data_IF_087788201390
#
_entry.id   IF_087788201390
#
_cell.length_a   1.000
_cell.length_b   1.000
_cell.length_c   1.000
_cell.angle_alpha   90.00
_cell.angle_beta   90.00
_cell.angle_gamma   90.00
#
_symmetry.space_group_name_H-M   'P 1'
#
loop_
_entity.id
_entity.type
_entity.pdbx_description
1 polymer ?
#
# COMPACT_ATOMS: atom_id res chain seq x y z
N UNK A 1 -0.21 -21.29 9.85
CA UNK A 1 0.80 -20.00 10.53
C UNK A 1 1.66 -19.71 9.21
N UNK A 2 1.92 -20.34 7.93
CA UNK A 2 2.99 -20.09 6.96
C UNK A 2 2.96 -19.06 5.99
N UNK A 3 1.76 -19.03 5.92
CA UNK A 3 1.13 -17.74 4.67
C UNK A 3 0.88 -16.14 5.21
N UNK A 4 0.31 -16.13 6.28
CA UNK A 4 0.18 -14.97 6.68
C UNK A 4 1.87 -14.66 7.38
N UNK A 5 2.32 -15.23 7.54
CA UNK A 5 3.73 -14.58 7.92
C UNK A 5 4.80 -14.49 6.81
N UNK A 6 4.43 -14.95 6.06
CA UNK A 6 4.87 -14.96 4.51
C UNK A 6 4.50 -13.01 3.92
N UNK A 7 3.06 -13.64 4.04
CA UNK A 7 2.42 -11.93 3.60
C UNK A 7 2.51 -10.73 4.11
N UNK A 8 3.20 -11.61 5.45
CA UNK A 8 3.09 -9.81 6.99
C UNK A 8 4.78 -9.51 6.05
N UNK A 9 5.54 -10.21 5.84
CA UNK A 9 7.26 -10.47 5.86
C UNK A 9 6.68 -9.42 3.85
N UNK A 10 6.28 -9.83 3.08
CA UNK A 10 6.60 -9.38 1.28
C UNK A 10 5.72 -7.65 1.91
N UNK A 11 4.72 -7.27 2.37
CA UNK A 11 3.82 -6.16 2.87
C UNK A 11 4.70 -5.49 3.81
N UNK A 12 5.93 -6.22 4.80
CA UNK A 12 6.83 -5.47 5.68
C UNK A 12 7.82 -4.42 4.84
N UNK A 13 8.23 -5.43 3.98
CA UNK A 13 9.70 -4.67 2.76
C UNK A 13 8.56 -3.73 1.87
N UNK A 14 7.57 -3.83 1.19
CA UNK A 14 6.92 -3.38 0.41
C UNK A 14 6.57 -1.50 1.02
N UNK A 15 5.65 -1.77 2.26
CA UNK A 15 5.57 -0.16 3.22
C UNK A 15 6.83 0.20 3.28
N UNK A 16 7.81 -0.60 3.86
CA UNK A 16 9.03 -0.01 4.16
C UNK A 16 9.72 1.04 2.92
N UNK A 17 10.02 0.40 1.81
CA UNK A 17 9.62 0.82 0.12
C UNK A 17 8.70 2.19 0.16
N UNK A 18 7.47 1.79 -0.07
CA UNK A 18 6.96 3.39 -0.46
C UNK A 18 6.99 4.02 0.69
N UNK A 19 7.53 3.92 2.22
CA UNK A 19 7.47 4.92 2.96
C UNK A 19 8.27 6.19 2.35
N UNK A 20 9.60 5.40 1.63
CA UNK A 20 10.48 5.87 1.25
C UNK A 20 10.56 6.83 -0.04
N UNK A 21 9.88 5.66 -0.76
CA UNK A 21 9.83 6.31 -2.39
C UNK A 21 8.81 7.27 -2.67
N UNK A 22 7.89 7.21 -1.66
CA UNK A 22 6.13 8.27 -2.15
C UNK A 22 6.65 9.77 -1.32
N UNK A 23 7.35 10.01 -0.89
CA UNK A 23 8.17 11.65 -0.24
C UNK A 23 9.17 11.56 -1.27
N UNK A 24 9.75 10.94 -2.21
CA UNK A 24 10.78 11.20 -2.43
C UNK A 24 10.42 11.47 -4.48
N UNK A 25 9.78 10.39 -4.66
CA UNK A 25 9.50 10.78 -6.15
C UNK A 25 7.90 10.78 -6.58
N UNK A 26 6.63 10.02 -5.50
CA UNK A 26 5.65 10.41 -5.79
C UNK A 26 4.94 11.73 -5.75
N UNK A 27 5.56 12.78 -4.53
CA UNK A 27 5.47 13.85 -4.29
C UNK A 27 5.88 15.04 -5.11
N UNK A 28 7.10 14.27 -6.39
CA UNK A 28 7.33 15.66 -7.42
C UNK A 28 6.21 15.87 -8.17
N UNK A 29 4.80 14.59 -8.41
CA UNK A 29 4.03 14.79 -8.92
C UNK A 29 3.11 15.50 -8.79
N UNK A 30 2.97 16.41 -7.76
CA UNK A 30 1.90 17.39 -6.89
C UNK A 30 2.96 18.77 -6.62
N UNK A 31 4.13 18.48 -6.09
CA UNK A 31 4.89 19.35 -5.26
C UNK A 31 5.66 19.98 -6.45
N UNK A 32 6.08 21.43 -6.01
CA UNK A 32 7.16 21.89 -6.65
C UNK A 32 8.63 21.47 -6.88
N UNK A 33 9.22 21.39 -7.70
CA UNK A 33 10.70 20.62 -8.06
C UNK A 33 11.41 21.63 -7.43
N UNK A 34 11.11 22.79 -6.35
CA UNK A 34 12.14 23.48 -5.71
C UNK A 34 12.34 22.75 -4.26
N UNK A 35 11.28 21.94 -4.15
CA UNK A 35 11.00 21.37 -2.70
C UNK A 35 12.06 20.34 -2.86
N UNK A 36 12.86 19.88 -3.85
CA UNK A 36 13.69 18.67 -4.20
C UNK A 36 15.06 18.71 -4.23
N UNK A 37 15.58 17.90 -3.86
CA UNK A 37 17.56 17.94 -4.00
C UNK A 37 17.50 17.86 -5.99
N UNK A 38 18.04 18.96 -6.61
CA UNK A 38 18.52 18.89 -8.17
C UNK A 38 18.76 16.88 -8.05
N UNK A 39 19.28 16.53 -7.74
CA UNK A 39 19.67 14.94 -8.47
C UNK A 39 18.95 14.26 -7.92
N UNK A 40 17.59 14.36 -6.95
CA UNK A 40 16.68 13.62 -7.12
C UNK A 40 15.31 14.00 -8.41
N UNK A 41 15.64 15.27 -8.38
CA UNK A 41 14.36 15.79 -9.74
C UNK A 41 14.88 15.04 -11.10
N UNK A 42 16.80 15.18 -11.52
CA UNK A 42 17.02 15.29 -12.35
C UNK A 42 16.93 13.26 -12.48
N UNK A 43 17.10 12.60 -11.47
CA UNK A 43 17.01 10.98 -11.38
C UNK A 43 15.17 10.74 -11.89
N UNK A 44 14.60 11.03 -11.21
CA UNK A 44 12.76 10.95 -11.70
C UNK A 44 12.62 11.73 -13.09
N UNK A 45 13.58 12.65 -13.72
CA UNK A 45 13.27 13.10 -14.90
C UNK A 45 13.87 12.17 -16.09
N UNK A 46 14.72 11.36 -15.25
CA UNK A 46 15.76 10.37 -16.34
C UNK A 46 15.04 8.92 -16.45
N UNK A 47 14.51 8.95 -15.08
CA UNK A 47 13.50 7.75 -15.38
C UNK A 47 12.62 7.88 -15.78
N UNK A 48 11.79 8.75 -16.04
CA UNK A 48 10.37 8.73 -16.68
C UNK A 48 10.41 8.88 -18.12
N UNK A 49 11.67 9.48 -18.45
CA UNK A 49 11.65 9.54 -19.78
C UNK A 49 12.57 8.08 -20.39
N UNK A 50 13.06 6.89 -19.66
CA UNK A 50 14.00 6.48 -20.13
C UNK A 50 12.87 5.29 -20.16
N UNK A 51 11.33 5.23 -19.56
CA UNK A 51 10.56 3.76 -19.48
C UNK A 51 9.34 4.61 -20.06
N UNK A 52 9.15 5.73 -20.65
CA UNK A 52 8.51 6.49 -21.52
C UNK A 52 6.89 6.52 -20.04
N UNK A 53 7.32 7.13 -19.16
CA UNK A 53 6.18 7.34 -17.89
C UNK A 53 5.43 8.62 -17.94
N UNK A 54 4.73 8.48 -19.29
CA UNK A 54 3.94 9.81 -19.20
C UNK A 54 3.21 10.08 -18.15
N UNK A 55 2.62 9.66 -17.04
CA UNK A 55 1.77 9.79 -16.03
C UNK A 55 2.64 10.90 -15.10
N UNK A 56 3.99 10.69 -14.80
CA UNK A 56 4.82 11.43 -14.23
C UNK A 56 5.56 12.43 -15.24
N UNK A 57 5.34 12.95 -16.67
CA UNK A 57 5.49 13.89 -17.55
C UNK A 57 5.00 14.48 -17.75
N UNK A 58 3.20 13.90 -18.35
CA UNK A 58 2.56 14.73 -18.50
C UNK A 58 1.94 15.09 -17.09
N UNK A 59 2.02 14.62 -15.73
CA UNK A 59 1.36 14.81 -14.65
C UNK A 59 -0.90 15.04 -14.87
N UNK A 60 -0.84 14.52 -15.37
CA UNK A 60 -2.65 14.37 -15.61
C UNK A 60 -3.55 14.36 -14.35
N UNK A 61 -4.43 15.09 -14.59
CA UNK A 61 -5.00 15.68 -13.47
C UNK A 61 -5.73 14.94 -12.61
N UNK A 62 -6.31 13.70 -13.14
CA UNK A 62 -6.59 12.43 -12.50
C UNK A 62 -5.52 11.70 -11.87
N UNK A 63 -4.15 11.76 -12.26
CA UNK A 63 -2.81 10.69 -11.38
C UNK A 63 -2.85 11.47 -10.23
N UNK A 64 -2.44 13.22 -10.65
CA UNK A 64 -1.94 14.42 -9.62
C UNK A 64 -3.16 14.07 -8.54
N UNK A 65 -4.25 13.92 -8.70
CA UNK A 65 -5.74 13.68 -7.71
C UNK A 65 -5.29 12.25 -7.03
N UNK A 66 -4.83 11.65 -7.82
CA UNK A 66 -4.98 9.74 -7.02
C UNK A 66 -3.12 10.11 -6.47
N UNK A 67 -2.19 10.99 -6.44
CA UNK A 67 -1.12 10.86 -5.50
C UNK A 67 -1.62 12.01 -4.71
N UNK A 68 -2.50 13.09 -4.90
CA UNK A 68 -2.95 13.58 -3.57
C UNK A 68 -3.68 12.36 -2.25
N UNK A 69 -4.43 11.90 -2.88
CA UNK A 69 -4.83 11.06 -2.25
C UNK A 69 -4.18 9.84 -1.55
N UNK A 70 -3.05 9.18 -2.09
CA UNK A 70 -1.79 8.99 -1.51
C UNK A 70 -1.40 9.44 -0.73
N UNK A 71 -0.51 10.93 -0.67
CA UNK A 71 0.23 11.43 -0.06
C UNK A 71 -0.71 11.98 1.40
N UNK A 72 -1.78 12.32 1.47
CA UNK A 72 -2.88 12.61 2.56
C UNK A 72 -3.50 11.28 3.44
N UNK A 73 -3.54 9.86 2.53
CA UNK A 73 -4.55 9.11 3.23
C UNK A 73 -3.64 8.00 3.35
N UNK A 74 -3.15 7.21 2.20
CA UNK A 74 -2.38 6.02 2.03
C UNK A 74 -1.05 6.12 2.59
N UNK A 75 -0.12 7.56 2.39
CA UNK A 75 0.95 7.36 3.20
C UNK A 75 1.51 7.33 4.35
N UNK A 76 0.43 8.13 5.21
CA UNK A 76 0.26 7.98 6.83
C UNK A 76 0.13 6.59 6.71
N UNK A 77 -1.13 6.03 6.14
CA UNK A 77 -1.45 4.68 6.91
C UNK A 77 -0.76 3.54 5.87
N UNK A 78 0.15 3.68 5.18
CA UNK A 78 1.76 2.73 4.77
C UNK A 78 2.33 2.87 5.94
N UNK A 79 2.44 4.05 6.65
CA UNK A 79 4.16 3.62 7.46
C UNK A 79 3.11 3.20 8.85
N UNK A 80 1.98 3.26 9.09
CA UNK A 80 0.64 2.85 10.05
C UNK A 80 0.81 1.21 9.82
N UNK A 81 0.77 0.97 9.01
CA UNK A 81 0.82 -0.47 8.45
C UNK A 81 2.09 -0.65 8.65
N UNK A 82 3.34 0.09 8.25
CA UNK A 82 4.87 -0.89 8.67
C UNK A 82 5.14 -1.27 9.94
N UNK A 83 4.86 -0.13 10.80
CA UNK A 83 4.29 -0.30 12.37
C UNK A 83 4.17 -1.21 13.07
N UNK A 84 2.96 -1.23 12.40
CA UNK A 84 1.90 -2.28 12.62
C UNK A 84 2.11 -4.01 12.85
N UNK A 85 3.24 -3.81 11.67
CA UNK A 85 3.60 -5.28 10.65
C UNK A 85 4.54 -5.49 11.60
N UNK A 86 5.67 -4.61 11.98
CA UNK A 86 6.76 -4.64 12.50
C UNK A 86 6.91 -4.94 14.30
N UNK A 87 5.53 -4.22 15.22
CA UNK A 87 5.42 -4.41 16.50
C UNK A 87 4.02 -5.56 16.41
N UNK A 88 3.96 -5.95 15.82
CA UNK A 88 2.66 -7.08 15.64
C UNK A 88 1.02 -6.98 16.29
N UNK A 89 1.00 -5.78 15.67
CA UNK A 89 -0.50 -4.73 16.41
C UNK A 89 -1.84 -5.46 15.63
N UNK A 90 -2.27 -5.84 16.31
CA UNK A 90 -3.72 -6.59 16.05
C UNK A 90 -4.62 -5.56 14.98
N UNK A 91 -4.44 -4.16 15.20
CA UNK A 91 -5.39 -3.21 14.09
C UNK A 91 -4.70 -3.34 12.42
N UNK A 92 -3.46 -3.95 12.67
CA UNK A 92 -2.72 -4.03 11.23
C UNK A 92 -4.17 -4.66 10.05
N UNK A 93 -4.90 -6.07 10.62
CA UNK A 93 -5.74 -6.53 8.98
C UNK A 93 -6.50 -5.55 9.07
N UNK A 94 -6.96 -4.59 9.76
CA UNK A 94 -8.18 -3.73 9.54
C UNK A 94 -7.33 -2.64 8.66
N UNK A 95 -6.37 -2.11 8.95
CA UNK A 95 -5.99 -0.57 7.98
C UNK A 95 -5.06 -1.40 6.04
N UNK A 96 -4.29 -3.35 6.73
CA UNK A 96 -3.87 -3.36 5.63
C UNK A 96 -5.10 -3.91 4.29
N UNK A 97 -6.37 -4.10 4.76
CA UNK A 97 -7.64 -4.12 4.07
C UNK A 97 -7.74 -2.66 3.58
N UNK A 98 -7.71 -1.73 4.47
CA UNK A 98 -8.70 0.09 3.81
C UNK A 98 -7.41 0.18 3.07
N UNK A 99 -6.02 -0.02 2.97
CA UNK A 99 -4.72 0.38 2.16
C UNK A 99 -4.73 -0.60 0.73
N UNK A 100 -4.61 -1.88 0.98
CA UNK A 100 -5.01 -2.48 0.11
C UNK A 100 -5.66 -2.02 -1.24
N UNK A 101 -7.21 -2.08 -0.30
CA UNK A 101 -8.23 -1.35 -1.48
C UNK A 101 -8.71 -0.49 -2.23
N UNK A 102 -7.83 0.85 -1.35
CA UNK A 102 -7.82 1.92 -1.94
C UNK A 102 -6.28 2.01 -2.79
N UNK A 103 -5.36 1.14 -2.65
CA UNK A 103 -4.75 1.18 -3.62
C UNK A 103 -4.83 0.41 -5.08
N UNK A 104 -5.56 -0.68 -4.73
CA UNK A 104 -6.19 -1.37 -5.93
C UNK A 104 -7.01 -0.65 -6.80
N UNK A 105 -8.02 0.41 -6.43
CA UNK A 105 -8.56 0.86 -6.99
C UNK A 105 -8.33 2.08 -7.77
N UNK A 106 -6.96 2.80 -7.31
CA UNK A 106 -6.39 3.48 -7.64
C UNK A 106 -5.86 3.14 -8.58
N UNK A 107 -5.08 1.36 -8.56
CA UNK A 107 -4.06 1.19 -9.71
C UNK A 107 -4.87 0.57 -10.74
N UNK A 108 -5.86 0.29 -10.65
CA UNK A 108 -7.27 0.19 -11.50
C UNK A 108 -7.58 1.13 -12.51
N UNK A 109 -7.48 2.55 -11.97
CA UNK A 109 -7.59 3.30 -12.51
C UNK A 109 -6.60 3.93 -13.85
N UNK A 110 -5.21 3.99 -12.58
CA UNK A 110 -3.94 4.15 -13.85
C UNK A 110 -4.02 3.25 -15.07
N UNK A 111 -4.16 1.80 -14.84
CA UNK A 111 -4.17 0.43 -15.79
C UNK A 111 -4.89 1.11 -17.17
N UNK A 112 -6.20 0.85 -16.56
CA UNK A 112 -7.18 1.51 -17.28
C UNK A 112 -7.06 2.47 -17.92
N UNK A 113 -6.86 3.38 -17.27
CA UNK A 113 -6.15 4.94 -18.84
C UNK A 113 -5.05 4.57 -19.11
N UNK A 114 -4.22 3.88 -18.99
CA UNK A 114 -2.83 3.50 -20.13
C UNK A 114 -3.42 2.13 -21.27
N UNK A 115 -4.50 1.48 -20.71
CA UNK A 115 -4.73 0.66 -21.85
C UNK A 115 -5.92 1.40 -22.67
N UNK A 116 -6.49 1.89 -22.04
CA UNK A 116 -7.39 2.94 -23.39
C UNK A 116 -7.33 3.74 -23.88
N UNK A 117 -5.80 4.26 -23.97
CA UNK A 117 -5.40 5.70 -24.42
C UNK A 117 -4.28 5.07 -25.36
N UNK A 118 -4.16 3.98 -25.36
CA UNK A 118 -2.89 2.62 -26.41
C UNK A 118 -1.48 2.97 -25.99
N UNK A 119 -1.23 3.38 -24.76
CA UNK A 119 0.03 4.11 -24.14
C UNK A 119 0.65 2.94 -23.38
N UNK A 120 0.13 1.83 -22.87
CA UNK A 120 0.16 0.77 -22.04
C UNK A 120 0.89 0.29 -22.67
N UNK A 121 3.02 0.58 -22.81
CA UNK A 121 3.64 -0.10 -22.87
C UNK A 121 3.63 -0.88 -22.15
N UNK A 122 4.27 -2.42 -22.68
CA UNK A 122 5.11 -3.63 -21.80
C UNK A 122 5.73 -3.33 -20.12
N UNK A 123 6.93 -1.97 -20.87
CA UNK A 123 7.77 -1.76 -19.85
C UNK A 123 6.65 -1.34 -18.39
N UNK A 124 6.13 -0.27 -19.10
CA UNK A 124 5.00 0.83 -18.40
C UNK A 124 4.23 -0.14 -17.43
N UNK A 125 3.73 -1.19 -18.05
CA UNK A 125 2.51 -2.21 -17.37
C UNK A 125 3.38 -3.22 -16.27
N UNK A 126 4.70 -3.93 -16.46
CA UNK A 126 5.87 -3.84 -15.57
C UNK A 126 5.68 -3.12 -14.40
N UNK A 127 6.08 -1.97 -14.89
CA UNK A 127 6.29 -0.77 -13.54
C UNK A 127 4.69 -1.12 -12.55
N UNK A 128 3.76 -0.75 -12.91
CA UNK A 128 2.79 -0.49 -12.46
C UNK A 128 2.35 -1.61 -11.89
N UNK A 129 1.74 -2.95 -12.60
CA UNK A 129 1.54 -3.94 -12.05
C UNK A 129 1.60 -4.69 -10.88
N UNK A 130 3.04 -4.82 -10.72
CA UNK A 130 3.36 -5.04 -9.45
C UNK A 130 2.84 -4.15 -8.30
N UNK A 131 3.05 -3.09 -7.99
CA UNK A 131 2.06 -2.61 -7.25
C UNK A 131 0.01 -2.84 -6.66
N UNK A 132 -0.03 -3.40 -8.22
CA UNK A 132 -1.48 -3.92 -8.30
C UNK A 132 -1.35 -5.14 -6.90
N UNK A 133 -0.45 -6.16 -7.11
CA UNK A 133 -0.48 -7.09 -6.98
C UNK A 133 -0.31 -7.04 -4.96
N UNK A 134 0.81 -5.97 -4.48
CA UNK A 134 0.90 -5.57 -3.22
C UNK A 134 -0.31 -5.18 -3.08
N UNK A 135 -1.33 -4.35 -3.54
CA UNK A 135 -2.78 -4.03 -2.91
C UNK A 135 -3.31 -5.14 -2.76
N UNK A 136 -3.24 -6.05 -3.60
CA UNK A 136 -4.34 -7.54 -3.48
C UNK A 136 -3.42 -8.27 -2.64
N UNK A 137 -2.61 -8.06 -2.47
CA UNK A 137 -1.94 -9.16 -0.95
C UNK A 137 -2.49 -8.39 0.37
N UNK A 138 -2.20 -6.83 0.19
CA UNK A 138 -2.73 -6.32 1.46
C UNK A 138 -4.18 -6.26 1.75
N UNK A 139 -4.85 -6.39 0.84
CA UNK A 139 -6.52 -6.62 0.49
C UNK A 139 -6.88 -7.99 1.26
N UNK A 140 -6.26 -9.57 0.73
CA UNK A 140 -5.78 -10.63 1.65
C UNK A 140 -5.54 -10.94 2.46
N UNK A 141 -4.30 -10.24 3.01
CA UNK A 141 -4.14 -9.80 4.54
C UNK A 141 -4.77 -9.59 5.54
N UNK A 142 -6.09 -8.41 5.06
CA UNK A 142 -6.81 -8.04 6.09
C UNK A 142 -7.72 -8.67 6.09
N UNK A 143 -8.19 -9.73 5.36
CA UNK A 143 -9.25 -10.29 5.26
C UNK A 143 -9.08 -12.15 6.02
N UNK A 144 -7.86 -12.79 6.15
CA UNK A 144 -7.56 -13.81 6.89
C UNK A 144 -8.25 -13.36 8.32
N UNK A 145 -9.07 -14.57 8.50
CA UNK A 145 -9.17 -14.38 10.01
C UNK A 145 -8.06 -14.34 10.97
N UNK A 146 -8.05 -13.63 12.20
CA UNK A 146 -7.40 -13.36 13.31
C UNK A 146 -7.40 -15.25 13.88
N UNK A 147 -5.78 -15.40 13.90
CA UNK A 147 -5.79 -16.69 14.50
C UNK A 147 -5.97 -16.45 16.14
N UNK A 148 -6.80 -16.17 16.74
CA UNK A 148 -7.22 -16.41 17.87
C UNK A 148 -6.41 -17.63 18.92
N UNK A 149 -5.91 -17.71 19.10
CA UNK A 149 -5.67 -18.40 20.34
C UNK A 149 -7.19 -18.01 21.16
N UNK A 150 -7.95 -18.70 20.98
CA UNK A 150 -8.86 -18.72 22.02
C UNK A 150 -8.78 -19.34 23.47
N UNK A 151 -7.79 -18.23 24.13
CA UNK A 151 -7.81 -18.90 25.54
C UNK A 151 -8.64 -17.99 26.00
N UNK A 152 -10.59 -18.48 25.40
CA UNK A 152 -12.01 -17.69 26.41
C UNK A 152 -11.60 -18.76 27.39
N UNK A 153 -10.51 -18.34 28.66
CA UNK A 153 -11.16 -18.31 29.82
C UNK A 153 -12.32 -19.40 30.51
N UNK A 154 -12.18 -20.66 30.52
CA UNK A 154 -13.02 -21.13 31.42
C UNK A 154 -13.26 -20.70 33.05
N UNK A 155 -14.23 -19.81 32.90
CA UNK A 155 -14.19 -19.25 34.23
C UNK A 155 -15.53 -18.81 34.14
N UNK A 156 -16.43 -19.79 33.93
CA UNK A 156 -17.97 -19.61 34.70
C UNK A 156 -18.75 -20.87 34.96
N UNK A 157 -18.45 -22.08 34.69
CA UNK A 157 -18.81 -23.26 35.00
C UNK A 157 -18.32 -23.91 37.08
N UNK A 158 -18.84 -24.21 37.65
CA UNK A 158 -18.73 -24.63 38.52
C UNK A 158 -18.04 -24.42 39.73
N UNK A 159 -18.14 -23.46 40.56
CA UNK A 159 -18.62 -23.28 41.96
C UNK A 159 -20.44 -23.46 42.75
N UNK A 160 -20.55 -24.82 42.60
CA UNK A 160 -20.63 -25.51 44.12
C UNK A 160 -21.83 -25.16 44.71
N UNK A 161 -23.31 -25.26 44.52
CA UNK A 161 -23.90 -26.88 44.66
C UNK A 161 -24.04 -26.43 46.31
N UNK A 162 -25.02 -26.25 47.03
CA UNK A 162 -25.69 -27.08 48.37
C UNK A 162 -26.38 -25.72 49.22
N UNK A 163 -27.90 -25.56 49.62
CA UNK A 163 -28.07 -26.15 50.79
C UNK A 163 -28.24 -24.78 52.00
N UNK A 164 -29.44 -23.98 52.26
CA UNK A 164 -29.93 -24.05 53.12
C UNK A 164 -31.63 -23.75 52.54
#
# INVERSE_FOLDING_TARGET
MGLQSLMNGLLLIYFLFMVIVTPLFDCQSCLPSSLFPDVLVDLNTWYANEHGDYLSIEKPHFFVGLIWLELIVMWPLCIANFYGIFASKSWVKKTCLIYGVSTATSMVAILSEMIRSSRASSTLLSIYVPFLGFALISVLNGLLPHSSSVNVMKTSAMKGKKRA
#
